data_IF_180105342153
#
_entry.id   IF_180105342153
#
_cell.length_a   1.000
_cell.length_b   1.000
_cell.length_c   1.000
_cell.angle_alpha   90.00
_cell.angle_beta   90.00
_cell.angle_gamma   90.00
#
_symmetry.space_group_name_H-M   'P 1'
#
loop_
_entity.id
_entity.type
_entity.pdbx_description
1 polymer ?
#
# COMPACT_ATOMS: atom_id res chain seq x y z
N UNK A 1 -15.13 7.50 33.35
CA UNK A 1 -14.69 6.37 32.74
C UNK A 1 -15.69 6.39 31.43
N UNK A 2 -14.71 6.11 30.22
CA UNK A 2 -15.22 5.81 28.96
C UNK A 2 -14.55 6.82 28.18
N UNK A 3 -13.45 5.74 27.93
CA UNK A 3 -12.17 5.67 26.77
C UNK A 3 -12.84 4.46 26.04
N UNK A 4 -14.12 4.21 24.63
CA UNK A 4 -14.23 3.50 24.30
C UNK A 4 -15.10 3.99 23.06
N UNK A 5 -14.78 5.07 22.23
CA UNK A 5 -15.67 5.21 21.07
C UNK A 5 -14.93 6.49 20.04
N UNK A 6 -13.73 5.21 19.80
CA UNK A 6 -12.70 6.16 18.32
C UNK A 6 -12.36 4.83 17.71
N UNK A 7 -12.03 3.69 18.05
CA UNK A 7 -11.91 2.87 17.57
C UNK A 7 -12.57 2.34 16.57
N UNK A 8 -14.32 2.26 17.28
CA UNK A 8 -15.58 1.90 16.37
C UNK A 8 -15.57 3.08 15.19
N UNK A 9 -15.59 4.12 14.90
CA UNK A 9 -15.43 4.87 13.83
C UNK A 9 -14.32 4.84 13.10
N UNK A 10 -12.97 4.28 13.11
CA UNK A 10 -12.11 4.17 12.31
C UNK A 10 -12.21 3.07 11.45
N UNK A 11 -13.19 1.95 11.91
CA UNK A 11 -13.00 0.86 11.09
C UNK A 11 -14.13 0.75 10.04
N UNK A 12 -15.42 1.82 10.32
CA UNK A 12 -16.26 2.00 9.66
C UNK A 12 -16.35 2.59 8.68
N UNK A 13 -15.23 3.78 8.42
CA UNK A 13 -14.38 4.31 7.74
C UNK A 13 -13.84 3.57 6.59
N UNK A 14 -13.07 2.56 7.42
CA UNK A 14 -12.25 1.44 6.64
C UNK A 14 -12.95 0.54 5.65
N UNK A 15 -14.27 0.50 6.79
CA UNK A 15 -14.86 -0.66 5.78
C UNK A 15 -16.16 0.18 4.49
N UNK A 16 -16.20 1.34 4.85
CA UNK A 16 -16.72 1.56 3.37
C UNK A 16 -15.81 1.89 2.00
N UNK A 17 -14.66 2.13 2.73
CA UNK A 17 -13.12 2.43 1.40
C UNK A 17 -13.41 0.70 0.81
N UNK A 18 -13.76 -0.26 1.49
CA UNK A 18 -13.86 -1.27 1.31
C UNK A 18 -14.47 -2.19 0.51
N UNK A 19 -15.92 -1.84 0.95
CA UNK A 19 -17.11 -2.38 0.94
C UNK A 19 -17.44 -1.72 -0.59
N UNK A 20 -17.31 -0.21 -0.97
CA UNK A 20 -17.57 0.04 -2.24
C UNK A 20 -16.54 0.17 -3.14
N UNK A 21 -15.32 -0.60 -3.23
CA UNK A 21 -15.09 -1.10 -4.67
C UNK A 21 -15.90 -1.65 -5.36
N UNK A 22 -16.65 -1.28 -6.66
CA UNK A 22 -17.41 -2.09 -7.78
C UNK A 22 -16.01 -3.63 -7.73
N UNK A 23 -16.77 -4.59 -7.96
CA UNK A 23 -15.74 -6.09 -8.10
C UNK A 23 -14.96 -5.42 -9.34
N UNK A 24 -14.86 -4.70 -10.86
CA UNK A 24 -14.40 -4.22 -11.82
C UNK A 24 -13.53 -3.22 -12.19
N UNK A 25 -12.84 -2.92 -10.66
CA UNK A 25 -12.45 -1.26 -10.94
C UNK A 25 -11.15 -1.35 -9.91
N UNK A 26 -10.40 -2.09 -9.16
CA UNK A 26 -9.19 -2.04 -8.63
C UNK A 26 -8.10 -2.16 -9.25
N UNK A 27 -7.79 -0.98 -9.58
CA UNK A 27 -6.05 -0.94 -10.04
C UNK A 27 -4.68 -1.22 -9.30
N UNK A 28 -4.87 -0.87 -8.09
CA UNK A 28 -4.49 -1.92 -6.99
C UNK A 28 -4.57 -3.22 -6.88
N UNK A 29 -3.66 -4.22 -7.07
CA UNK A 29 -4.12 -5.57 -6.60
C UNK A 29 -4.75 -5.98 -5.19
N UNK A 30 -5.38 -7.07 -5.06
CA UNK A 30 -5.90 -7.28 -4.28
C UNK A 30 -4.85 -7.40 -3.09
N UNK A 31 -5.42 -7.25 -1.75
CA UNK A 31 -4.36 -8.03 -0.75
C UNK A 31 -3.41 -6.90 -0.50
N UNK A 32 -3.31 -5.80 -1.14
CA UNK A 32 -2.28 -4.70 -1.28
C UNK A 32 -2.39 -3.75 -0.76
N UNK A 33 -1.80 -2.65 0.30
CA UNK A 33 -2.53 -1.84 0.69
C UNK A 33 -1.57 -0.52 0.91
N UNK A 34 -1.92 0.72 0.33
CA UNK A 34 -0.67 1.65 -0.13
C UNK A 34 -0.20 2.42 1.24
N UNK A 35 0.85 2.00 1.22
CA UNK A 35 1.75 3.29 2.16
C UNK A 35 2.48 4.20 2.03
N UNK A 36 2.46 4.65 0.76
CA UNK A 36 3.11 5.60 0.46
C UNK A 36 3.34 6.26 -0.92
N UNK A 37 3.97 7.46 -1.27
CA UNK A 37 4.83 7.20 -2.71
C UNK A 37 6.10 7.64 -2.67
N UNK A 38 6.95 7.27 -3.70
CA UNK A 38 8.19 8.13 -3.77
C UNK A 38 8.26 9.48 -4.13
N UNK A 39 9.58 10.07 -4.68
CA UNK A 39 9.56 11.57 -5.27
C UNK A 39 9.21 11.02 -7.18
N UNK A 40 9.06 9.74 -7.59
CA UNK A 40 9.03 9.39 -8.80
C UNK A 40 7.98 8.94 -9.24
N UNK A 41 6.90 9.20 -8.22
CA UNK A 41 5.38 8.86 -8.34
C UNK A 41 4.45 7.07 -8.72
N UNK A 42 5.82 6.82 -8.20
CA UNK A 42 5.53 5.28 -7.58
C UNK A 42 4.88 5.26 -6.28
N UNK A 43 4.07 4.33 -6.26
CA UNK A 43 3.19 3.73 -4.84
C UNK A 43 3.96 3.08 -4.41
N UNK A 44 4.35 2.83 -2.78
CA UNK A 44 4.56 2.10 -2.04
C UNK A 44 3.44 0.89 -1.77
N UNK A 45 3.19 -0.35 -1.98
CA UNK A 45 1.88 -0.99 -1.55
C UNK A 45 2.60 -2.16 -0.61
N UNK A 46 2.26 -2.72 0.94
CA UNK A 46 2.24 -3.04 1.88
C UNK A 46 1.30 -4.37 1.46
N UNK A 47 1.97 -5.60 1.26
CA UNK A 47 0.96 -6.76 0.73
C UNK A 47 0.44 -7.55 2.75
N UNK A 48 -0.76 -7.67 2.61
CA UNK A 48 -1.98 -7.73 3.76
C UNK A 48 -2.17 -9.22 3.18
N UNK A 49 -1.87 -9.95 2.76
CA UNK A 49 -1.94 -11.68 2.72
C UNK A 49 -1.28 -11.82 4.05
N UNK A 50 -1.94 -12.94 4.80
CA UNK A 50 -0.94 -13.92 5.48
C UNK A 50 -0.01 -14.18 5.48
N UNK A 51 0.18 -14.32 4.10
CA UNK A 51 1.91 -15.47 3.82
C UNK A 51 2.42 -14.57 3.72
N UNK A 52 2.34 -13.16 3.21
CA UNK A 52 3.41 -12.04 3.13
C UNK A 52 3.33 -11.07 3.59
N UNK A 53 2.93 -10.99 4.73
CA UNK A 53 2.12 -10.09 5.58
C UNK A 53 3.49 -9.06 5.59
N UNK A 54 3.02 -7.46 5.19
CA UNK A 54 4.33 -6.61 5.81
C UNK A 54 5.36 -6.27 4.75
N UNK A 55 5.76 -7.46 3.62
CA UNK A 55 6.49 -6.93 2.53
C UNK A 55 6.08 -5.84 1.63
N UNK A 56 7.17 -5.10 0.98
CA UNK A 56 6.96 -3.38 0.53
C UNK A 56 7.09 -4.02 -0.76
N UNK A 57 6.21 -3.64 -1.77
CA UNK A 57 6.19 -3.11 -3.55
C UNK A 57 6.07 -1.71 -3.86
N UNK A 58 7.12 -1.75 -4.99
CA UNK A 58 6.70 -0.85 -5.60
C UNK A 58 5.50 -0.89 -6.77
N UNK A 59 5.03 -0.09 -7.34
CA UNK A 59 3.67 -0.44 -7.73
C UNK A 59 3.64 1.16 -8.52
N UNK A 60 3.41 1.24 -10.33
CA UNK A 60 3.54 2.19 -10.83
C UNK A 60 1.40 2.47 -11.22
N UNK A 61 1.17 3.66 -11.01
CA UNK A 61 -0.35 3.98 -10.60
C UNK A 61 -0.28 3.73 -12.09
N UNK A 62 -1.49 2.84 -12.14
CA UNK A 62 -2.52 3.27 -13.54
C UNK A 62 -4.02 2.95 -13.41
N UNK A 63 -4.52 3.53 -14.46
CA UNK A 63 -5.91 3.58 -14.75
C UNK A 63 -6.28 2.26 -15.39
N UNK A 64 -5.58 1.28 -15.61
CA UNK A 64 -6.23 -0.10 -16.69
C UNK A 64 -6.27 -1.25 -14.68
N UNK A 65 -7.52 -2.20 -14.67
CA UNK A 65 -7.62 -3.02 -13.92
C UNK A 65 -6.49 -3.67 -13.16
N UNK A 66 -6.29 -4.45 -12.44
CA UNK A 66 -5.03 -4.99 -12.48
C UNK A 66 -5.32 -6.44 -13.26
N UNK A 67 -4.15 -6.63 -13.82
CA UNK A 67 -4.01 -7.84 -14.85
C UNK A 67 -4.25 -7.26 -16.23
N UNK A 68 -4.70 -6.56 -16.54
CA UNK A 68 -5.15 -5.50 -17.46
C UNK A 68 -4.27 -4.15 -18.02
N UNK A 69 -4.17 -4.45 -19.92
CA UNK A 69 -3.18 -2.85 -20.06
C UNK A 69 -1.40 -3.25 -19.14
N UNK A 70 -1.70 -1.96 -19.12
CA UNK A 70 -0.07 -1.85 -18.32
C UNK A 70 -0.51 -2.13 -17.17
N UNK A 71 -1.27 -2.29 -16.51
CA UNK A 71 -1.31 -2.90 -14.68
C UNK A 71 -1.08 -4.15 -14.40
N UNK A 72 0.20 -4.73 -14.99
CA UNK A 72 0.75 -6.06 -14.79
C UNK A 72 1.55 -6.42 -14.07
N UNK A 73 2.70 -5.39 -13.33
CA UNK A 73 3.77 -5.38 -12.62
C UNK A 73 3.79 -4.67 -11.34
N UNK A 74 4.39 -5.04 -10.36
CA UNK A 74 4.73 -4.25 -9.16
C UNK A 74 6.25 -5.29 -8.68
N UNK A 75 7.34 -4.26 -8.21
CA UNK A 75 8.55 -4.66 -7.94
C UNK A 75 8.28 -5.46 -6.43
N UNK A 76 9.35 -5.97 -6.17
CA UNK A 76 9.66 -6.19 -5.07
C UNK A 76 10.51 -4.90 -4.17
N UNK A 77 10.14 -4.61 -3.12
CA UNK A 77 11.52 -3.53 -2.54
C UNK A 77 11.68 -3.82 -1.23
N UNK A 78 10.87 -4.44 -0.34
CA UNK A 78 11.66 -5.09 1.55
C UNK A 78 10.59 -6.27 1.57
N UNK A 79 11.44 -7.14 2.99
CA UNK A 79 11.10 -8.24 3.23
C UNK A 79 10.17 -7.47 4.36
N UNK A 80 10.24 -6.29 5.22
CA UNK A 80 9.42 -5.81 5.50
C UNK A 80 9.07 -4.29 5.85
N UNK A 81 7.79 -3.55 6.57
CA UNK A 81 7.60 -2.35 6.07
C UNK A 81 8.99 -1.79 7.11
N UNK A 82 9.63 -2.20 8.07
CA UNK A 82 10.39 -1.41 9.18
C UNK A 82 12.04 -1.98 8.16
N UNK A 83 12.36 -2.81 7.74
CA UNK A 83 13.78 -2.56 6.64
C UNK A 83 13.21 -2.13 5.83
N UNK A 84 12.49 -1.35 5.41
CA UNK A 84 12.25 -0.02 4.00
C UNK A 84 12.77 1.12 4.92
N UNK A 85 11.96 1.19 6.38
CA UNK A 85 12.45 2.41 7.00
C UNK A 85 13.68 2.32 7.28
N UNK A 86 14.73 1.41 7.41
CA UNK A 86 15.70 1.28 7.83
C UNK A 86 16.89 1.42 7.12
N UNK A 87 16.06 0.78 6.17
CA UNK A 87 17.20 1.10 4.56
C UNK A 87 17.01 2.64 4.08
N UNK A 88 16.16 2.78 4.34
CA UNK A 88 15.92 4.69 3.64
C UNK A 88 16.92 5.81 4.27
N UNK A 89 16.49 5.31 5.99
CA UNK A 89 17.44 6.33 6.69
C UNK A 89 19.15 6.24 6.63
N UNK A 90 19.67 4.87 6.38
CA UNK A 90 20.77 5.03 5.74
C UNK A 90 21.41 5.39 4.13
N UNK A 91 20.30 5.94 3.59
CA UNK A 91 20.96 6.66 2.16
C UNK A 91 21.05 7.90 3.01
N UNK A 92 22.01 8.40 2.08
CA UNK A 92 22.73 9.95 3.00
C UNK A 92 21.56 10.78 2.02
N UNK A 93 21.18 11.72 2.61
CA UNK A 93 20.57 13.11 2.15
C UNK A 93 21.45 13.54 0.97
N UNK A 94 21.21 13.52 -0.41
CA UNK A 94 22.13 14.24 -1.25
C UNK A 94 21.80 15.27 -0.93
N UNK A 95 22.79 16.33 -0.18
CA UNK A 95 23.01 17.40 0.03
C UNK A 95 23.33 18.06 -1.30
N UNK A 96 22.50 18.73 -1.80
CA UNK A 96 22.45 20.14 -2.95
C UNK A 96 22.42 20.78 -2.54
#
# INVERSE_FOLDING_TARGET
MGAFSHEEDYFEEFRELYEYVPETKTTIPKKYFPVGTDISGMYLLMDISPEKFGTIWAWHKSTDPWGKGDNLYIGFVADSYEDFLFNRLQEPTEDW
#
